data_IF_170525475441
#
_entry.id   IF_170525475441
#
_cell.length_a   1.000
_cell.length_b   1.000
_cell.length_c   1.000
_cell.angle_alpha   90.00
_cell.angle_beta   90.00
_cell.angle_gamma   90.00
#
_symmetry.space_group_name_H-M   'P 1'
#
loop_
_entity.id
_entity.type
_entity.pdbx_description
1 polymer ?
#
# COMPACT_ATOMS: atom_id res chain seq x y z
N UNK A 1 -10.47 17.76 2.23
CA UNK A 1 -8.94 17.86 3.63
C UNK A 1 -8.39 16.32 3.17
N UNK A 2 -7.09 16.21 3.33
CA UNK A 2 -6.49 14.94 2.51
C UNK A 2 -6.76 13.21 3.62
N UNK A 3 -7.13 14.08 4.40
CA UNK A 3 -7.56 12.62 5.84
C UNK A 3 -9.36 12.48 5.42
N UNK A 4 -9.99 13.05 4.47
CA UNK A 4 -11.12 12.65 4.50
C UNK A 4 -11.09 11.32 3.42
N UNK A 5 -12.49 10.19 3.82
CA UNK A 5 -12.17 9.39 2.89
C UNK A 5 -12.89 9.42 1.47
N UNK A 6 -13.57 10.56 1.15
CA UNK A 6 -13.71 10.92 -0.26
C UNK A 6 -12.76 11.99 -0.27
N UNK A 7 -12.19 10.75 -1.68
CA UNK A 7 -11.26 11.59 -2.66
C UNK A 7 -11.37 12.64 -3.12
N UNK A 8 -12.00 12.94 -4.04
CA UNK A 8 -12.93 14.31 -4.51
C UNK A 8 -11.74 15.65 -3.47
N UNK A 9 -12.00 15.22 -2.30
CA UNK A 9 -11.22 16.21 -1.29
C UNK A 9 -10.11 16.39 -1.67
N UNK A 10 -9.32 15.67 -1.97
CA UNK A 10 -7.79 15.32 -1.72
C UNK A 10 -7.36 16.33 -3.28
N UNK A 11 -8.13 16.34 -4.49
CA UNK A 11 -7.87 16.83 -5.73
C UNK A 11 -7.36 17.96 -5.50
N UNK A 12 -7.63 19.01 -4.97
CA UNK A 12 -7.45 20.42 -4.40
C UNK A 12 -5.44 20.65 -4.37
N UNK A 13 -5.36 19.53 -3.17
CA UNK A 13 -4.50 19.80 -2.28
C UNK A 13 -3.45 19.28 -3.47
N UNK A 14 -3.46 17.85 -4.13
CA UNK A 14 -2.77 17.12 -5.28
C UNK A 14 -2.20 18.29 -6.17
N UNK A 15 -3.28 19.13 -6.76
CA UNK A 15 -3.04 19.91 -7.89
C UNK A 15 -2.16 20.99 -7.23
N UNK A 16 -1.86 21.49 -6.07
CA UNK A 16 -1.95 22.51 -5.53
C UNK A 16 0.00 22.28 -5.09
N UNK A 17 0.68 20.83 -4.56
CA UNK A 17 1.41 20.51 -4.29
C UNK A 17 2.43 19.89 -5.20
N UNK A 18 2.06 19.44 -6.21
CA UNK A 18 2.19 18.48 -6.91
C UNK A 18 3.51 19.18 -7.95
N UNK A 19 2.91 20.31 -8.59
CA UNK A 19 3.50 20.80 -9.36
C UNK A 19 4.51 22.01 -8.65
N UNK A 20 4.50 22.20 -7.54
CA UNK A 20 5.54 23.17 -6.71
C UNK A 20 6.91 21.91 -6.20
N UNK A 21 6.24 20.84 -6.14
CA UNK A 21 7.88 19.93 -5.95
C UNK A 21 7.94 19.58 -7.22
N UNK A 22 7.70 19.91 -8.29
CA UNK A 22 7.95 19.19 -9.76
C UNK A 22 8.00 17.67 -10.46
N UNK A 23 6.96 17.31 -9.25
CA UNK A 23 6.16 15.87 -9.45
C UNK A 23 5.50 15.95 -10.42
N UNK A 24 5.86 15.38 -11.73
CA UNK A 24 5.24 15.01 -13.31
C UNK A 24 5.38 13.51 -12.97
N UNK A 25 4.46 13.27 -14.03
CA UNK A 25 2.58 14.04 -14.91
C UNK A 25 1.69 14.21 -13.42
N UNK A 26 1.47 15.73 -13.52
CA UNK A 26 0.59 16.03 -12.18
C UNK A 26 -0.67 15.04 -12.35
N UNK A 27 -1.74 15.47 -13.64
CA UNK A 27 -3.30 14.83 -13.93
C UNK A 27 -2.88 13.58 -13.43
N UNK A 28 -1.75 12.53 -14.32
CA UNK A 28 -2.00 11.29 -13.91
C UNK A 28 -1.42 10.64 -12.47
N UNK A 29 -1.01 11.66 -12.09
CA UNK A 29 -0.84 10.94 -10.61
C UNK A 29 -1.77 10.81 -9.53
N UNK A 30 -2.41 12.67 -9.71
CA UNK A 30 -3.90 13.08 -8.76
C UNK A 30 -4.89 11.80 -9.12
N UNK A 31 -4.74 11.64 -10.89
CA UNK A 31 -5.73 10.31 -10.98
C UNK A 31 -5.39 8.72 -10.17
N UNK A 32 -4.24 8.70 -10.63
CA UNK A 32 -3.86 7.26 -10.29
C UNK A 32 -4.08 7.10 -8.50
N UNK A 33 -3.70 8.41 -7.82
CA UNK A 33 -3.61 8.14 -6.41
C UNK A 33 -5.32 8.29 -5.62
N UNK A 34 -6.48 8.76 -6.35
CA UNK A 34 -7.54 8.34 -6.43
C UNK A 34 -7.90 7.25 -6.34
N UNK A 35 -7.41 6.51 -7.33
CA UNK A 35 -8.17 5.28 -7.68
C UNK A 35 -7.11 4.03 -6.52
N UNK A 36 -5.89 4.41 -6.86
CA UNK A 36 -4.99 3.83 -5.66
C UNK A 36 -5.28 3.76 -4.17
N UNK A 37 -5.78 4.46 -3.78
CA UNK A 37 -6.56 4.66 -2.30
C UNK A 37 -7.71 2.84 -2.12
N UNK A 38 -8.16 2.44 -3.21
CA UNK A 38 -8.69 1.36 -3.32
C UNK A 38 -7.95 0.08 -3.96
N UNK A 39 -6.50 0.25 -3.38
CA UNK A 39 -5.46 -1.05 -4.38
C UNK A 39 -5.60 -2.25 -3.31
N UNK A 40 -6.02 -2.22 -1.79
CA UNK A 40 -6.83 -3.63 -1.51
C UNK A 40 -8.01 -4.00 -1.56
N UNK A 41 -8.73 -3.16 -1.80
CA UNK A 41 -10.12 -3.50 -1.93
C UNK A 41 -10.41 -4.22 -3.32
N UNK A 42 -9.60 -3.77 -3.91
CA UNK A 42 -9.71 -3.99 -5.76
C UNK A 42 -8.57 -5.15 -6.39
N UNK A 43 -8.65 -5.85 -7.28
CA UNK A 43 -7.70 -6.26 -7.80
C UNK A 43 -6.92 -5.44 -8.74
N UNK A 44 -5.28 -5.88 -8.80
CA UNK A 44 -4.91 -5.03 -9.51
C UNK A 44 -4.96 -5.25 -11.05
N UNK A 45 -6.18 -6.03 -12.06
CA UNK A 45 -6.13 -5.65 -13.29
C UNK A 45 -7.38 -4.92 -13.33
N UNK A 46 -8.33 -4.93 -12.38
CA UNK A 46 -9.84 -4.04 -12.61
C UNK A 46 -8.72 -2.33 -12.27
N UNK A 47 -8.55 -2.20 -10.99
CA UNK A 47 -7.53 -0.77 -11.19
C UNK A 47 -6.85 0.06 -12.64
N UNK A 48 -5.83 -1.37 -13.06
CA UNK A 48 -5.29 -0.78 -14.31
C UNK A 48 -6.22 -0.35 -15.57
N UNK A 49 -7.75 -1.82 -15.63
CA UNK A 49 -8.17 -1.50 -16.18
C UNK A 49 -8.78 0.04 -16.12
N UNK A 50 -9.52 0.47 -15.30
CA UNK A 50 -10.11 1.46 -14.76
C UNK A 50 -9.26 3.11 -14.63
N UNK A 51 -8.03 2.88 -15.06
CA UNK A 51 -6.81 3.84 -15.31
C UNK A 51 -6.65 3.73 -16.61
N UNK A 52 -6.87 3.26 -17.13
CA UNK A 52 -6.70 2.54 -18.56
C UNK A 52 -4.76 2.71 -18.98
N UNK A 53 -4.28 1.96 -18.05
CA UNK A 53 -2.91 1.92 -18.63
C UNK A 53 -2.13 0.63 -18.70
N UNK A 54 -0.88 0.41 -18.54
CA UNK A 54 -0.60 -0.55 -19.15
C UNK A 54 0.15 -1.40 -17.68
N UNK A 55 0.59 -2.28 -16.98
CA UNK A 55 0.89 -2.83 -16.36
C UNK A 55 1.98 -2.57 -15.57
N UNK A 56 3.02 -1.84 -16.33
CA UNK A 56 4.24 -1.23 -16.16
C UNK A 56 4.22 0.09 -15.41
N UNK A 57 3.49 1.09 -16.22
CA UNK A 57 2.76 2.18 -16.00
C UNK A 57 2.13 2.42 -14.53
N UNK A 58 1.50 1.10 -13.87
CA UNK A 58 1.37 1.14 -13.04
C UNK A 58 1.93 0.85 -11.74
N UNK A 59 2.92 0.40 -12.06
CA UNK A 59 3.64 0.00 -11.15
C UNK A 59 5.30 1.32 -11.17
N UNK A 60 5.27 1.86 -12.13
CA UNK A 60 6.03 3.35 -12.12
C UNK A 60 5.25 4.16 -11.52
N UNK A 61 4.01 4.13 -11.66
CA UNK A 61 2.93 5.45 -10.88
C UNK A 61 3.33 5.27 -8.70
N UNK A 62 2.85 3.69 -8.64
CA UNK A 62 2.70 3.40 -7.51
C UNK A 62 4.20 3.82 -7.08
N UNK A 63 5.08 3.47 -7.17
CA UNK A 63 6.68 3.81 -6.52
C UNK A 63 6.69 5.12 -6.53
N UNK A 64 6.45 6.04 -7.51
CA UNK A 64 6.13 7.31 -7.65
C UNK A 64 5.70 8.21 -6.48
N UNK A 65 4.30 7.54 -6.37
CA UNK A 65 3.29 7.78 -5.27
C UNK A 65 3.92 7.61 -3.70
N UNK A 66 4.51 6.10 -3.62
CA UNK A 66 5.35 5.77 -2.25
C UNK A 66 6.07 6.31 -1.90
N UNK A 67 7.15 6.72 -2.72
CA UNK A 67 8.15 7.38 -2.45
C UNK A 67 8.42 9.00 -2.96
N UNK A 68 7.63 9.42 -4.10
CA UNK A 68 8.35 11.05 -4.26
C UNK A 68 6.66 11.72 -3.67
N UNK A 69 5.61 10.93 -4.00
CA UNK A 69 4.67 11.86 -2.92
C UNK A 69 4.48 11.80 -2.16
N UNK A 70 4.58 10.91 -1.18
CA UNK A 70 5.08 10.55 0.19
C UNK A 70 6.21 11.21 0.40
N UNK A 71 6.91 11.78 0.34
CA UNK A 71 8.35 12.29 1.08
C UNK A 71 7.47 14.05 1.01
N UNK A 72 7.12 14.17 -0.02
CA UNK A 72 6.43 15.76 -0.09
C UNK A 72 5.66 16.29 0.80
N UNK A 73 4.65 15.28 1.07
CA UNK A 73 3.52 15.69 1.94
C UNK A 73 3.80 15.54 3.40
N UNK A 74 4.86 14.15 3.45
CA UNK A 74 5.79 13.98 4.77
C UNK A 74 6.29 16.09 5.20
N UNK A 75 6.88 16.58 4.27
CA UNK A 75 7.79 17.97 4.10
C UNK A 75 6.21 18.66 4.22
N UNK A 76 5.12 19.10 3.75
CA UNK A 76 4.52 20.22 3.73
C UNK A 76 4.00 19.69 5.09
N UNK A 77 3.88 18.19 6.05
CA UNK A 77 2.93 17.74 6.84
C UNK A 77 3.96 18.61 8.44
N UNK A 78 5.23 18.48 8.08
CA UNK A 78 6.15 18.60 8.78
C UNK A 78 5.87 20.69 9.10
N UNK A 79 6.27 21.30 7.95
CA UNK A 79 6.43 22.22 7.87
C UNK A 79 5.12 23.48 8.38
N UNK A 80 3.77 23.16 7.97
CA UNK A 80 2.63 23.29 8.75
C UNK A 80 2.63 23.50 9.91
N UNK A 81 3.25 22.30 10.44
CA UNK A 81 3.00 22.08 11.99
C UNK A 81 4.42 23.18 12.46
N UNK A 82 5.21 23.56 12.14
CA UNK A 82 5.94 24.55 12.26
C UNK A 82 5.08 26.10 11.93
N UNK A 83 5.09 25.77 10.65
CA UNK A 83 4.75 27.57 10.31
C UNK A 83 3.06 28.04 11.21
N UNK A 84 2.76 26.84 11.16
CA UNK A 84 0.75 27.04 11.46
C UNK A 84 0.71 26.13 12.56
N UNK A 85 1.03 26.57 14.04
CA UNK A 85 0.39 25.83 15.11
C UNK A 85 -0.62 26.14 15.56
N UNK A 86 -1.16 27.09 15.28
CA UNK A 86 -2.94 26.98 16.11
C UNK A 86 -3.60 25.87 14.93
N UNK A 87 -3.02 25.76 13.67
CA UNK A 87 -4.24 25.22 12.19
C UNK A 87 -4.56 23.71 12.85
N UNK A 88 -3.88 23.02 13.91
CA UNK A 88 -4.28 21.55 13.94
C UNK A 88 -4.66 20.98 12.73
N UNK A 89 -3.76 20.82 11.59
CA UNK A 89 -3.92 19.91 10.43
C UNK A 89 -2.75 19.03 10.80
N UNK A 90 -3.16 17.76 10.78
CA UNK A 90 -2.19 16.43 10.44
C UNK A 90 -2.42 16.01 9.23
N UNK A 91 -1.91 15.78 8.60
CA UNK A 91 -1.74 14.69 7.15
C UNK A 91 -1.09 13.59 7.48
N UNK A 92 -0.61 13.24 8.12
CA UNK A 92 0.26 12.46 8.38
C UNK A 92 -0.49 10.54 7.73
N UNK A 93 -2.00 10.60 8.46
CA UNK A 93 -2.31 9.78 7.83
C UNK A 93 -2.54 9.41 6.38
N UNK A 94 -2.46 10.78 5.02
CA UNK A 94 -2.78 10.50 4.25
C UNK A 94 -1.06 10.36 3.87
N UNK A 95 -0.07 10.66 4.49
CA UNK A 95 1.40 10.01 4.58
C UNK A 95 1.82 9.09 4.43
N UNK A 96 1.12 8.39 5.65
CA UNK A 96 1.08 7.14 5.62
C UNK A 96 0.69 5.89 4.77
N UNK A 97 -0.66 6.32 4.30
CA UNK A 97 -1.22 6.05 3.19
C UNK A 97 -0.46 6.08 1.55
N UNK A 98 -0.26 7.21 1.45
CA UNK A 98 0.91 6.74 0.10
C UNK A 98 1.55 6.40 0.10
N UNK A 99 2.90 6.46 1.38
CA UNK A 99 4.15 5.76 1.69
C UNK A 99 3.77 3.86 1.61
N UNK A 100 2.98 3.45 1.91
CA UNK A 100 2.75 1.99 1.48
C UNK A 100 1.80 1.83 0.31
N UNK A 101 1.69 2.89 -0.56
CA UNK A 101 0.68 2.65 -1.15
C UNK A 101 -0.68 1.75 -1.55
N UNK A 102 -1.01 2.80 -0.16
CA UNK A 102 -2.50 2.75 -0.14
C UNK A 102 -2.66 0.79 0.16
N UNK A 103 -1.70 0.16 0.48
CA UNK A 103 -2.00 -0.92 1.05
C UNK A 103 -1.74 -0.81 2.72
N UNK A 104 -2.28 -1.83 3.41
CA UNK A 104 -2.08 -2.01 4.98
C UNK A 104 -0.11 -2.59 5.15
N UNK A 105 0.38 -1.76 6.33
CA UNK A 105 1.70 -1.84 6.08
C UNK A 105 2.19 -2.69 6.12
N UNK A 106 2.28 -3.79 6.64
CA UNK A 106 2.44 -5.43 6.52
C UNK A 106 2.40 -5.91 5.16
N UNK A 107 1.56 -5.68 4.50
CA UNK A 107 1.20 -5.95 2.91
C UNK A 107 2.39 -5.51 1.89
N UNK A 108 2.32 -4.41 2.28
CA UNK A 108 3.43 -3.62 1.54
C UNK A 108 4.78 -4.13 1.90
N UNK A 109 5.33 -4.00 3.12
CA UNK A 109 6.23 -4.90 3.64
C UNK A 109 6.40 -5.96 2.97
N UNK A 110 5.47 -7.03 3.22
CA UNK A 110 6.10 -8.74 2.87
C UNK A 110 5.95 -8.65 1.41
N UNK A 111 5.35 -7.62 0.54
CA UNK A 111 5.52 -7.54 -0.90
C UNK A 111 6.87 -7.43 -1.42
N UNK A 112 7.66 -6.77 -0.58
CA UNK A 112 9.06 -6.02 -0.63
C UNK A 112 9.68 -7.44 -0.15
N UNK A 113 9.30 -8.24 0.53
CA UNK A 113 10.29 -9.18 1.17
C UNK A 113 9.60 -11.11 0.43
N UNK A 114 8.83 -10.30 -0.66
CA UNK A 114 9.00 -11.83 -1.81
C UNK A 114 7.10 -12.34 -1.56
N UNK A 115 6.06 -11.93 -0.61
CA UNK A 115 5.18 -12.59 -0.60
C UNK A 115 3.98 -11.44 -1.86
N UNK A 116 3.29 -11.56 -2.80
CA UNK A 116 2.64 -10.69 -3.65
C UNK A 116 1.87 -10.64 -2.60
N UNK A 117 1.19 -9.13 -2.89
CA UNK A 117 -0.14 -8.83 -2.03
C UNK A 117 -1.38 -9.67 -2.64
N UNK A 118 -1.18 -10.00 -3.70
CA UNK A 118 -2.73 -10.76 -4.12
C UNK A 118 -3.00 -12.36 -3.54
N UNK A 119 -1.55 -12.80 -2.70
CA UNK A 119 -1.49 -13.47 -1.84
C UNK A 119 -1.91 -13.40 -0.85
N UNK A 120 -1.06 -12.18 -0.22
CA UNK A 120 -1.55 -11.40 0.91
C UNK A 120 -2.46 -11.89 1.14
N UNK A 121 -3.34 -11.04 0.28
CA UNK A 121 -5.14 -11.23 0.71
C UNK A 121 -6.17 -12.00 0.54
N UNK A 122 -5.47 -13.47 -0.07
CA UNK A 122 -5.98 -14.80 0.43
C UNK A 122 -6.16 -15.34 1.72
N UNK A 123 -4.65 -14.79 2.26
CA UNK A 123 -4.34 -15.30 3.28
C UNK A 123 -5.34 -14.21 4.49
N UNK A 124 -5.32 -13.22 4.13
CA UNK A 124 -5.84 -12.68 4.71
C UNK A 124 -7.53 -13.04 5.17
N UNK A 125 -8.20 -13.26 4.04
CA UNK A 125 -9.35 -13.74 3.82
C UNK A 125 -9.39 -15.25 4.54
N UNK A 126 -9.21 -15.69 4.60
CA UNK A 126 -8.71 -17.35 5.40
C UNK A 126 -9.24 -17.36 7.28
N UNK A 127 -8.47 -15.96 7.76
CA UNK A 127 -8.63 -15.37 8.62
C UNK A 127 -7.91 -16.03 9.44
N UNK A 128 -6.67 -16.83 8.90
CA UNK A 128 -5.61 -17.75 9.93
C UNK A 128 -4.60 -16.45 10.46
N UNK A 129 -4.10 -15.50 9.86
CA UNK A 129 -3.76 -14.22 10.45
C UNK A 129 -4.14 -13.02 10.04
N UNK A 130 -4.21 -12.02 11.10
CA UNK A 130 -4.51 -10.68 10.88
C UNK A 130 -3.52 -9.80 9.88
N UNK A 131 -3.23 -9.60 8.65
CA UNK A 131 -1.81 -9.00 8.20
C UNK A 131 -2.49 -7.37 7.90
N UNK A 132 -3.94 -7.03 8.13
CA UNK A 132 -3.86 -5.59 8.51
C UNK A 132 -3.14 -5.16 9.17
N UNK A 133 -3.29 -5.84 10.63
CA UNK A 133 -3.16 -5.48 11.48
C UNK A 133 -1.69 -4.22 11.70
N UNK A 134 -1.97 -2.86 11.64
CA UNK A 134 -0.83 -1.87 11.48
C UNK A 134 0.08 -1.58 12.69
N UNK A 135 -0.49 -2.34 13.71
CA UNK A 135 0.03 -2.75 15.30
C UNK A 135 0.88 -3.25 15.57
N UNK A 136 0.99 -4.51 15.03
CA UNK A 136 2.14 -4.93 14.69
C UNK A 136 3.44 -5.22 13.93
N UNK A 137 4.74 -5.06 14.62
CA UNK A 137 5.52 -5.53 14.16
C UNK A 137 5.92 -6.36 13.23
N UNK A 138 6.75 -6.08 11.75
CA UNK A 138 7.35 -7.32 10.84
C UNK A 138 8.14 -8.40 11.37
N UNK A 139 8.53 -8.37 12.76
CA UNK A 139 9.28 -9.57 13.37
C UNK A 139 7.56 -10.62 14.06
N UNK A 140 7.07 -9.80 14.64
CA UNK A 140 6.13 -10.29 15.52
C UNK A 140 4.99 -11.18 14.27
N UNK A 141 4.18 -10.67 13.00
CA UNK A 141 3.91 -11.49 12.12
C UNK A 141 4.43 -12.39 11.19
N UNK A 142 6.21 -12.20 11.38
CA UNK A 142 6.52 -13.65 10.73
C UNK A 142 6.86 -14.96 11.66
N UNK A 143 6.77 -14.24 13.10
CA UNK A 143 6.74 -15.36 13.84
C UNK A 143 5.19 -15.89 13.97
N UNK A 144 4.15 -14.89 13.78
CA UNK A 144 3.00 -15.98 13.00
C UNK A 144 2.80 -16.76 11.79
N UNK A 145 3.55 -16.49 11.03
CA UNK A 145 3.99 -16.84 10.12
C UNK A 145 4.55 -18.42 10.29
N UNK A 146 5.48 -18.71 11.01
CA UNK A 146 6.27 -19.51 10.78
C UNK A 146 5.65 -20.75 12.06
N UNK A 147 4.22 -20.14 13.09
CA UNK A 147 3.80 -20.96 13.67
C UNK A 147 2.59 -21.38 12.96
N UNK A 148 1.75 -20.86 12.23
CA UNK A 148 1.31 -21.25 11.19
C UNK A 148 1.47 -22.50 10.04
N UNK A 149 2.89 -22.39 9.48
CA UNK A 149 3.94 -23.23 8.67
C UNK A 149 3.40 -23.03 7.35
N UNK A 150 3.85 -23.24 6.32
CA UNK A 150 3.22 -23.50 4.94
C UNK A 150 2.49 -24.03 4.49
N UNK A 151 2.57 -25.70 5.27
CA UNK A 151 1.79 -26.70 4.94
C UNK A 151 0.01 -26.02 5.82
N UNK A 152 -0.12 -25.66 6.54
CA UNK A 152 -1.16 -25.51 7.07
C UNK A 152 -2.09 -24.08 6.55
N UNK A 153 -1.14 -23.12 5.64
CA UNK A 153 -1.40 -22.29 5.11
C UNK A 153 -2.46 -23.35 3.56
N UNK A 154 -1.19 -23.81 2.86
CA UNK A 154 -1.58 -24.29 2.17
C UNK A 154 -3.34 -25.32 1.94
N UNK A 155 -3.70 -25.73 3.31
CA UNK A 155 -4.50 -26.78 3.54
C UNK A 155 -6.17 -25.77 3.46
N UNK A 156 -5.78 -24.37 4.30
CA UNK A 156 -6.41 -23.84 4.64
C UNK A 156 -7.03 -22.63 4.15
N UNK A 157 -6.12 -21.60 3.29
CA UNK A 157 -6.43 -21.15 2.31
C UNK A 157 -6.86 -21.61 1.18
N UNK A 158 -8.36 -20.61 0.84
CA UNK A 158 -8.97 -21.39 -0.47
C UNK A 158 -7.88 -20.34 -1.86
N UNK A 159 -8.59 -21.10 -2.89
CA UNK A 159 -7.87 -20.50 -4.14
C UNK A 159 -6.75 -20.07 -4.58
N UNK A 160 -5.77 -21.04 -3.96
CA UNK A 160 -4.33 -21.08 -3.82
C UNK A 160 -3.99 -22.26 -5.10
N UNK A 161 -3.33 -21.82 -6.19
CA UNK A 161 -3.17 -22.30 -7.27
C UNK A 161 -1.86 -22.67 -7.36
N UNK A 162 -1.21 -23.08 -8.29
CA UNK A 162 -0.36 -23.76 -7.74
C UNK A 162 1.29 -22.82 -7.69
N UNK A 163 1.52 -21.79 -8.91
CA UNK A 163 1.89 -20.65 -8.80
C UNK A 163 2.01 -20.07 -7.15
N UNK A 164 1.20 -19.90 -6.62
CA UNK A 164 0.82 -19.38 -5.43
C UNK A 164 1.78 -19.92 -4.85
N UNK A 165 0.99 -21.67 -4.21
CA UNK A 165 1.80 -22.19 -3.51
C UNK A 165 3.44 -22.36 -3.37
N UNK A 166 3.72 -22.17 -5.08
CA UNK A 166 5.59 -22.21 -5.29
C UNK A 166 5.72 -20.96 -4.75
N UNK A 167 5.51 -19.29 -4.35
CA UNK A 167 5.91 -18.37 -4.22
C UNK A 167 5.84 -18.41 -2.57
N UNK A 168 4.69 -19.11 -1.97
CA UNK A 168 4.68 -19.05 -0.66
C UNK A 168 5.61 -20.21 -0.03
N UNK A 169 5.93 -21.23 -0.74
CA UNK A 169 7.32 -22.12 -0.28
C UNK A 169 8.35 -21.59 -0.44
N UNK A 170 8.95 -20.33 -1.05
CA UNK A 170 9.84 -19.37 -1.39
C UNK A 170 9.61 -18.71 -0.14
N UNK A 171 8.39 -17.84 0.03
CA UNK A 171 8.76 -16.86 0.90
C UNK A 171 8.94 -17.36 2.37
N UNK A 172 8.05 -18.74 2.39
CA UNK A 172 8.52 -19.41 3.87
C UNK A 172 9.43 -20.12 4.07
N UNK A 173 10.72 -20.80 3.04
CA UNK A 173 11.45 -20.74 3.59
C UNK A 173 12.59 -19.95 3.25
N UNK A 174 12.34 -18.52 3.01
CA UNK A 174 13.18 -17.29 3.28
C UNK A 174 13.00 -16.63 4.55
N UNK A 175 11.52 -16.91 5.32
CA UNK A 175 11.47 -16.29 6.66
C UNK A 175 11.64 -17.12 7.85
N UNK A 176 12.12 -18.45 7.62
CA UNK A 176 12.80 -19.67 8.46
C UNK A 176 14.33 -18.71 9.30
N UNK A 177 14.27 -18.76 10.21
CA UNK A 177 15.40 -18.79 10.94
C UNK A 177 16.12 -20.30 10.97
#
# INVERSE_FOLDING_TARGET
DLNNEDVDNWEYFLYKVLPIAKISPYEELVKFIKISSLSWDKNIPNLIKELGISVNKFFELEKKVSFDVSNIFNCVNILQKEILPNLNTDISIFVTKTHYAFLPKNVYLFEEYGLPRMISKKIQLSGLINIEDNDMDLHSIIDKFNELTYEKVIQQVEDLDNFDKYILKYFFDGIKN
#
